data_IF_946568727771
#
_entry.id   IF_946568727771
#
_cell.length_a   1.000
_cell.length_b   1.000
_cell.length_c   1.000
_cell.angle_alpha   90.00
_cell.angle_beta   90.00
_cell.angle_gamma   90.00
#
_symmetry.space_group_name_H-M   'P 1'
#
loop_
_entity.id
_entity.type
_entity.pdbx_description
1 polymer ?
#
# COMPACT_ATOMS: atom_id res chain seq x y z
N UNK A 1 -7.43 -14.59 -19.91
CA UNK A 1 -6.39 -13.82 -18.91
C UNK A 1 -5.64 -14.66 -19.74
N UNK A 2 -4.39 -14.42 -18.52
CA UNK A 2 -2.65 -15.30 -18.92
C UNK A 2 -2.28 -16.11 -18.09
N UNK A 3 -1.54 -17.42 -18.92
CA UNK A 3 -1.87 -18.70 -18.02
C UNK A 3 -0.89 -18.60 -16.93
N UNK A 4 -0.26 -17.53 -16.34
CA UNK A 4 1.09 -17.01 -15.89
C UNK A 4 0.04 -16.56 -14.53
N UNK A 5 -1.18 -16.55 -14.13
CA UNK A 5 -1.70 -15.92 -13.20
C UNK A 5 -2.43 -17.52 -12.67
N UNK A 6 -2.41 -17.02 -10.98
CA UNK A 6 -2.34 -18.09 -10.22
C UNK A 6 -3.59 -17.55 -9.29
N UNK A 7 -4.05 -16.61 -9.18
CA UNK A 7 -4.72 -16.10 -8.18
C UNK A 7 -5.57 -14.94 -8.58
N UNK A 8 -7.28 -14.61 -7.96
CA UNK A 8 -7.55 -13.31 -8.60
C UNK A 8 -8.66 -13.03 -8.03
N UNK A 9 -8.42 -11.84 -7.54
CA UNK A 9 -10.05 -11.24 -7.19
C UNK A 9 -10.61 -10.41 -8.03
N UNK A 10 -11.57 -11.02 -9.12
CA UNK A 10 -12.20 -9.87 -9.84
C UNK A 10 -13.39 -9.46 -9.25
N UNK A 11 -13.69 -8.26 -9.69
CA UNK A 11 -14.85 -6.95 -9.63
C UNK A 11 -14.41 -6.43 -8.62
N UNK A 12 -12.84 -5.93 -8.63
CA UNK A 12 -12.31 -5.06 -7.38
C UNK A 12 -13.09 -3.86 -7.01
N UNK A 13 -13.29 -3.19 -8.15
CA UNK A 13 -14.09 -1.99 -8.18
C UNK A 13 -15.32 -1.90 -7.76
N UNK A 14 -16.29 -3.26 -7.26
CA UNK A 14 -17.56 -3.70 -6.26
C UNK A 14 -17.45 -3.93 -5.10
N UNK A 15 -16.14 -3.96 -4.19
CA UNK A 15 -15.68 -4.54 -3.08
C UNK A 15 -16.72 -3.66 -1.87
N UNK A 16 -16.22 -2.27 -2.12
CA UNK A 16 -16.81 -1.84 -0.79
C UNK A 16 -18.26 -1.18 -0.72
N UNK A 17 -19.01 -2.11 -1.22
CA UNK A 17 -20.29 -1.87 -1.54
C UNK A 17 -21.19 -0.71 -1.23
N UNK A 18 -21.81 -0.31 -0.24
CA UNK A 18 -22.55 0.69 0.33
C UNK A 18 -21.11 2.12 0.51
N UNK A 19 -20.13 2.09 0.90
CA UNK A 19 -19.07 3.17 1.15
C UNK A 19 -18.68 3.22 -0.13
N UNK A 20 -19.05 3.07 -1.40
CA UNK A 20 -18.33 2.85 -2.30
C UNK A 20 -17.59 4.18 -2.28
N UNK A 21 -16.13 3.86 -2.16
CA UNK A 21 -14.50 3.59 -2.62
C UNK A 21 -14.54 3.41 -4.02
N UNK A 22 -15.34 4.35 -4.82
CA UNK A 22 -15.42 3.72 -6.56
C UNK A 22 -13.54 3.65 -6.93
N UNK A 23 -13.23 2.39 -7.14
CA UNK A 23 -11.94 2.40 -7.86
C UNK A 23 -12.03 1.85 -9.26
N UNK A 24 -11.28 2.57 -9.65
CA UNK A 24 -10.94 1.95 -11.58
C UNK A 24 -10.59 0.72 -11.55
N UNK A 25 -9.88 0.01 -10.56
CA UNK A 25 -9.36 -1.22 -10.56
C UNK A 25 -10.48 -1.75 -10.57
N UNK A 26 -10.17 -2.64 -11.88
CA UNK A 26 -11.36 -3.69 -12.13
C UNK A 26 -10.74 -5.37 -11.21
N UNK A 27 -9.56 -5.57 -11.33
CA UNK A 27 -9.01 -6.81 -11.18
C UNK A 27 -7.61 -6.81 -10.52
N UNK A 28 -7.31 -7.78 -8.71
CA UNK A 28 -5.64 -7.83 -8.82
C UNK A 28 -5.39 -9.36 -9.20
N UNK A 29 -4.74 -9.90 -8.93
CA UNK A 29 -3.70 -10.79 -9.64
C UNK A 29 -3.11 -10.96 -9.21
N UNK A 30 -2.34 -12.31 -9.26
CA UNK A 30 -1.17 -13.00 -8.47
C UNK A 30 -1.03 -14.20 -9.44
N UNK A 31 0.56 -13.94 -9.81
CA UNK A 31 1.19 -15.33 -10.66
C UNK A 31 2.91 -14.38 -11.03
N UNK A 32 3.12 -15.10 -11.80
CA UNK A 32 4.22 -14.70 -12.72
C UNK A 32 3.85 -13.45 -13.20
N UNK A 33 5.52 -12.27 -13.46
CA UNK A 33 5.46 -11.47 -14.50
C UNK A 33 4.76 -11.83 -15.62
N UNK A 34 4.57 -10.85 -16.72
CA UNK A 34 3.37 -11.06 -17.71
C UNK A 34 5.23 -9.96 -18.78
N UNK A 35 5.07 -9.37 -18.21
CA UNK A 35 6.16 -8.38 -18.80
C UNK A 35 7.90 -8.50 -18.92
N UNK A 36 7.78 -9.32 -18.60
CA UNK A 36 9.21 -9.58 -18.17
C UNK A 36 9.94 -10.73 -18.82
N UNK A 37 10.87 -10.25 -19.95
CA UNK A 37 11.33 -11.93 -20.70
C UNK A 37 12.58 -12.24 -19.84
N UNK A 38 12.57 -12.34 -18.49
CA UNK A 38 13.67 -12.84 -17.60
C UNK A 38 13.03 -13.98 -17.61
N UNK A 39 14.06 -15.47 -17.61
CA UNK A 39 13.29 -16.59 -17.36
C UNK A 39 13.28 -17.44 -16.14
N UNK A 40 13.46 -16.17 -14.97
CA UNK A 40 13.36 -16.84 -13.78
C UNK A 40 11.64 -16.46 -13.07
N UNK A 41 11.49 -17.53 -12.66
CA UNK A 41 9.71 -17.23 -12.16
C UNK A 41 10.20 -16.07 -10.85
N UNK A 42 9.47 -15.42 -10.79
CA UNK A 42 9.41 -14.27 -9.79
C UNK A 42 7.81 -13.90 -9.43
N UNK A 43 7.55 -14.24 -8.63
CA UNK A 43 5.82 -13.90 -7.95
C UNK A 43 5.75 -12.55 -8.27
N UNK A 44 5.25 -12.13 -8.37
CA UNK A 44 4.27 -10.48 -8.77
C UNK A 44 2.66 -10.78 -8.22
N UNK A 45 2.73 -9.52 -8.14
CA UNK A 45 1.28 -8.58 -7.86
C UNK A 45 0.84 -7.65 -9.40
N UNK A 46 -0.80 -7.98 -9.69
CA UNK A 46 -0.83 -7.43 -11.05
C UNK A 46 -2.05 -6.76 -10.75
N UNK A 47 -1.95 -5.65 -11.13
CA UNK A 47 -3.13 -3.91 -10.90
C UNK A 47 -3.80 -3.96 -12.41
N UNK A 48 -5.35 -4.28 -12.16
CA UNK A 48 -5.60 -3.97 -14.07
C UNK A 48 -6.67 -3.44 -14.02
N UNK A 49 -7.05 -2.66 -15.05
CA UNK A 49 -7.52 -1.63 -14.59
C UNK A 49 -8.06 -1.68 -16.35
N UNK A 50 -9.24 -1.19 -16.86
CA UNK A 50 -10.44 -1.18 -18.33
C UNK A 50 -9.37 -0.36 -19.10
N UNK A 51 -8.84 -0.58 -20.45
CA UNK A 51 -8.16 0.84 -20.87
C UNK A 51 -9.43 1.12 -21.70
N UNK A 52 -8.75 2.01 -22.98
CA UNK A 52 -10.21 2.95 -23.58
C UNK A 52 -11.06 2.20 -24.54
N UNK A 53 -10.81 0.75 -24.41
CA UNK A 53 -11.75 -0.19 -25.20
C UNK A 53 -12.71 -0.75 -24.29
N UNK A 54 -12.67 -0.41 -22.81
CA UNK A 54 -13.09 -1.29 -21.96
C UNK A 54 -12.51 -2.72 -21.57
N UNK A 55 -11.44 -3.07 -22.13
CA UNK A 55 -11.22 -4.33 -22.09
C UNK A 55 -9.57 -4.15 -20.63
N UNK A 56 -9.59 -5.32 -19.83
CA UNK A 56 -8.72 -5.20 -19.10
C UNK A 56 -7.06 -4.82 -19.08
N UNK A 57 -6.79 -4.46 -18.34
CA UNK A 57 -5.28 -3.76 -19.23
C UNK A 57 -4.23 -3.84 -17.78
N UNK A 58 -3.50 -4.72 -17.52
CA UNK A 58 -2.57 -4.68 -16.25
C UNK A 58 -1.98 -2.91 -16.35
N UNK A 59 -2.31 -2.43 -15.55
CA UNK A 59 -2.00 -0.72 -15.00
C UNK A 59 -1.02 -0.68 -14.47
N UNK A 60 -0.83 -1.75 -13.47
CA UNK A 60 0.54 -2.25 -12.22
C UNK A 60 1.02 -3.62 -12.50
N UNK A 61 2.11 -3.54 -11.85
CA UNK A 61 2.65 -5.17 -12.03
C UNK A 61 4.13 -4.72 -10.86
N UNK A 62 3.77 -5.58 -10.10
CA UNK A 62 5.15 -5.05 -8.77
C UNK A 62 5.47 -6.68 -8.08
N UNK A 63 6.74 -7.14 -7.85
CA UNK A 63 6.93 -8.20 -7.34
C UNK A 63 6.80 -8.35 -5.66
N UNK A 64 6.26 -9.40 -5.62
CA UNK A 64 5.32 -9.69 -3.91
C UNK A 64 6.44 -9.20 -2.87
N UNK A 65 7.82 -9.42 -2.76
CA UNK A 65 8.72 -8.89 -2.06
C UNK A 65 8.51 -6.73 -1.66
N UNK A 66 8.29 -6.51 -2.85
CA UNK A 66 7.95 -4.88 -2.94
C UNK A 66 6.60 -4.42 -2.19
N UNK A 67 5.90 -5.77 -2.74
CA UNK A 67 4.58 -5.18 -1.89
C UNK A 67 4.48 -5.84 -0.70
N UNK A 68 5.35 -6.31 -0.29
CA UNK A 68 5.53 -6.65 1.50
C UNK A 68 6.62 -5.25 2.37
N UNK A 69 7.27 -4.82 1.20
CA UNK A 69 8.03 -3.38 1.56
C UNK A 69 7.13 -2.33 2.27
N UNK A 70 6.29 -1.99 0.51
CA UNK A 70 5.24 -1.27 0.77
C UNK A 70 3.91 -1.29 2.02
N UNK A 71 3.64 -2.84 2.38
CA UNK A 71 2.86 -2.57 3.63
C UNK A 71 3.83 -2.28 4.77
N UNK A 72 5.16 -3.02 4.87
CA UNK A 72 5.84 -2.59 5.73
C UNK A 72 5.72 -0.86 6.27
N UNK A 73 6.15 0.11 5.50
CA UNK A 73 6.08 1.55 5.12
C UNK A 73 4.72 2.22 5.38
N UNK A 74 4.04 1.46 5.01
CA UNK A 74 2.38 1.90 5.13
C UNK A 74 1.94 1.67 6.35
N UNK A 75 2.16 0.16 7.07
CA UNK A 75 1.78 0.42 8.37
C UNK A 75 2.74 0.86 9.73
N UNK A 76 4.16 1.47 9.61
CA UNK A 76 4.90 2.09 10.32
C UNK A 76 4.27 3.56 10.01
N UNK A 77 4.07 3.98 9.06
CA UNK A 77 3.55 5.32 8.90
C UNK A 77 2.06 5.38 9.99
N UNK A 78 1.32 4.38 9.44
CA UNK A 78 0.32 4.82 10.42
C UNK A 78 -0.10 4.46 11.92
N UNK A 79 1.15 4.15 12.21
CA UNK A 79 1.60 3.49 13.75
C UNK A 79 1.97 5.12 14.09
N UNK A 80 3.10 5.74 13.18
CA UNK A 80 3.54 6.85 14.09
C UNK A 80 2.44 7.62 14.12
N UNK A 81 1.95 8.12 12.90
CA UNK A 81 0.39 9.48 12.83
C UNK A 81 -0.62 8.69 14.37
N UNK A 82 -0.36 7.68 14.90
CA UNK A 82 -1.22 7.37 15.38
C UNK A 82 -1.19 7.71 16.33
N UNK A 83 0.48 8.12 16.80
CA UNK A 83 1.02 8.84 17.94
C UNK A 83 1.77 10.19 18.26
N UNK A 84 1.79 10.35 17.15
CA UNK A 84 2.39 11.88 16.71
C UNK A 84 1.33 12.90 16.88
N UNK A 85 0.13 12.91 17.21
CA UNK A 85 -0.65 13.94 18.68
C UNK A 85 0.57 14.76 19.60
N UNK A 86 1.45 13.81 20.19
CA UNK A 86 2.20 14.04 21.49
C UNK A 86 3.46 15.20 20.48
N UNK A 87 3.23 15.56 19.25
CA UNK A 87 4.38 16.29 19.07
C UNK A 87 3.86 17.64 18.58
N UNK A 88 4.12 18.95 18.66
CA UNK A 88 3.57 20.13 18.66
C UNK A 88 2.88 20.22 16.99
N UNK A 89 4.28 19.81 16.34
CA UNK A 89 3.63 19.76 14.60
C UNK A 89 3.53 18.81 13.73
N UNK A 90 3.17 17.52 14.90
CA UNK A 90 3.01 15.80 14.40
C UNK A 90 4.15 15.38 13.66
N UNK A 91 5.17 15.95 13.91
CA UNK A 91 6.68 15.42 13.67
C UNK A 91 7.63 16.25 14.49
N UNK A 92 8.65 15.51 14.83
CA UNK A 92 10.31 16.00 15.19
C UNK A 92 11.28 17.01 14.10
N UNK A 93 11.08 18.18 13.65
CA UNK A 93 11.88 18.48 12.27
C UNK A 93 13.68 18.20 12.56
N UNK A 94 14.20 18.75 13.83
CA UNK A 94 15.37 17.87 13.99
C UNK A 94 15.98 16.15 14.10
N UNK A 95 14.38 15.67 13.65
CA UNK A 95 14.69 13.83 13.87
C UNK A 95 13.74 13.97 12.32
N UNK A 96 13.88 13.96 11.47
CA UNK A 96 13.03 13.37 10.24
C UNK A 96 12.74 11.92 10.13
N UNK A 97 13.85 11.67 10.46
CA UNK A 97 13.66 9.67 10.02
C UNK A 97 13.09 8.98 11.45
N UNK A 98 11.95 8.32 10.97
CA UNK A 98 10.92 7.62 12.07
C UNK A 98 11.16 6.26 12.44
N UNK A 99 11.77 6.00 11.63
CA UNK A 99 12.70 4.51 11.95
C UNK A 99 14.07 4.17 10.62
N UNK A 100 14.51 3.68 11.19
CA UNK A 100 15.58 2.29 10.20
C UNK A 100 15.18 0.66 10.24
N UNK A 101 14.16 0.67 9.28
CA UNK A 101 13.75 -0.88 9.01
C UNK A 101 14.47 -1.47 8.40
N UNK A 102 15.37 -2.87 9.26
CA UNK A 102 16.25 -3.31 8.62
C UNK A 102 15.35 -5.04 8.07
N UNK A 103 15.72 -4.90 6.57
CA UNK A 103 15.09 -5.93 5.58
C UNK A 103 16.81 -6.31 5.18
N UNK A 104 17.02 -7.69 5.19
CA UNK A 104 17.67 -8.77 4.22
C UNK A 104 19.48 -8.26 4.53
N UNK A 105 19.75 -7.51 5.49
CA UNK A 105 20.67 -7.18 4.96
C UNK A 105 20.66 -5.57 4.69
N UNK A 106 19.60 -5.31 4.30
CA UNK A 106 19.19 -3.55 4.11
C UNK A 106 19.06 -2.77 4.85
N UNK A 107 18.74 -1.49 4.92
CA UNK A 107 17.49 -0.65 5.36
C UNK A 107 16.92 -0.02 4.40
N UNK A 108 15.18 0.27 5.10
CA UNK A 108 14.88 0.99 4.67
C UNK A 108 14.23 2.08 5.65
N UNK A 109 14.98 3.58 5.24
CA UNK A 109 14.58 4.11 6.47
C UNK A 109 13.17 4.99 5.97
N UNK A 110 12.28 4.65 7.46
CA UNK A 110 11.36 5.83 6.84
C UNK A 110 11.14 7.21 7.66
N UNK A 111 10.56 7.98 7.00
CA UNK A 111 10.97 9.95 6.98
C UNK A 111 9.94 10.68 7.05
N UNK A 112 9.65 11.54 8.07
CA UNK A 112 9.14 12.92 7.07
C UNK A 112 9.75 14.10 6.24
N UNK A 113 8.88 13.95 5.14
CA UNK A 113 9.51 14.95 4.54
C UNK A 113 9.87 16.53 4.45
N UNK A 114 10.72 16.47 5.67
CA UNK A 114 10.79 17.92 5.95
C UNK A 114 11.87 18.74 5.24
N UNK A 115 11.94 18.55 3.62
CA UNK A 115 12.91 19.50 2.96
C UNK A 115 11.49 19.94 1.96
N UNK A 116 9.95 19.34 2.52
CA UNK A 116 9.08 20.42 1.48
C UNK A 116 8.49 21.48 2.44
N UNK A 117 8.62 22.89 1.73
CA UNK A 117 8.77 23.89 1.87
C UNK A 117 7.06 23.86 3.04
N UNK A 118 6.04 22.88 2.73
CA UNK A 118 4.92 23.43 3.08
C UNK A 118 4.51 21.96 3.77
N UNK A 119 5.14 21.16 4.33
CA UNK A 119 5.37 20.44 5.03
C UNK A 119 4.36 19.76 6.25
N UNK A 120 4.48 21.23 6.84
CA UNK A 120 3.34 21.65 8.14
C UNK A 120 1.42 21.46 7.99
N UNK A 121 1.33 21.49 6.71
CA UNK A 121 0.05 21.76 6.13
C UNK A 121 -0.36 20.28 5.67
N UNK A 122 0.51 20.18 4.64
CA UNK A 122 0.45 18.61 4.13
C UNK A 122 -0.05 17.89 5.35
N UNK A 123 0.92 17.62 6.43
CA UNK A 123 0.51 16.70 7.80
C UNK A 123 -0.57 16.86 8.02
N UNK A 124 -1.04 18.15 8.47
CA UNK A 124 -2.31 18.16 8.73
C UNK A 124 -3.27 17.67 8.18
N UNK A 125 -3.51 18.24 6.91
CA UNK A 125 -4.19 17.40 5.61
C UNK A 125 -3.98 15.86 5.57
N UNK A 126 -3.10 15.16 5.85
CA UNK A 126 -2.91 13.68 5.59
C UNK A 126 -3.33 13.01 7.35
N UNK A 127 -3.51 14.04 7.80
CA UNK A 127 -3.36 13.35 9.45
C UNK A 127 -5.36 13.23 9.34
N UNK A 128 -5.46 14.56 9.10
CA UNK A 128 -7.00 14.55 8.96
C UNK A 128 -7.56 13.51 8.14
N UNK A 129 -7.51 13.12 6.91
CA UNK A 129 -7.71 12.04 6.00
C UNK A 129 -7.67 11.09 6.70
N UNK A 130 -6.25 10.65 7.46
CA UNK A 130 -6.32 9.36 7.96
C UNK A 130 -7.15 9.20 8.93
N UNK A 131 -7.79 10.01 10.04
CA UNK A 131 -8.79 9.68 10.60
C UNK A 131 -10.29 9.66 9.94
N UNK A 132 -10.59 10.21 8.79
CA UNK A 132 -11.77 10.20 7.60
C UNK A 132 -11.48 8.79 7.32
N UNK A 133 -10.63 8.18 7.17
CA UNK A 133 -10.40 7.25 6.67
C UNK A 133 -10.46 5.43 7.71
N UNK A 134 -10.12 6.13 9.00
CA UNK A 134 -10.12 4.78 9.80
C UNK A 134 -11.31 3.90 10.08
N UNK A 135 -12.19 3.75 9.48
CA UNK A 135 -13.17 2.68 9.94
C UNK A 135 -12.84 1.95 8.90
N UNK A 136 -12.55 2.13 7.27
CA UNK A 136 -11.65 1.33 6.27
C UNK A 136 -10.65 0.97 6.42
N UNK A 137 -9.42 2.00 6.99
CA UNK A 137 -8.36 1.16 7.18
C UNK A 137 -8.27 0.35 8.26
N UNK A 138 -9.23 0.78 8.89
CA UNK A 138 -8.73 0.08 10.22
C UNK A 138 -9.65 -1.23 10.50
N UNK A 139 -10.76 -1.65 9.24
CA UNK A 139 -11.23 -3.02 9.19
C UNK A 139 -10.20 -3.74 8.57
N UNK A 140 -9.62 -3.05 7.63
CA UNK A 140 -8.92 -4.01 6.55
C UNK A 140 -7.42 -4.35 7.31
N UNK A 141 -6.79 -3.97 8.61
CA UNK A 141 -5.63 -4.17 8.93
C UNK A 141 -5.76 -5.10 10.20
N UNK A 142 -7.90 -4.98 10.52
CA UNK A 142 -7.58 -6.59 10.95
C UNK A 142 -8.34 -7.57 10.73
N UNK A 143 -8.50 -7.70 9.61
CA UNK A 143 -8.59 -8.84 8.19
C UNK A 143 -6.92 -8.94 8.43
N UNK A 144 -6.11 -8.28 7.80
CA UNK A 144 -4.97 -8.89 7.42
C UNK A 144 -4.16 -9.26 8.50
N UNK A 145 -4.02 -8.55 9.80
CA UNK A 145 -3.49 -8.92 11.22
C UNK A 145 -4.31 -10.31 11.36
N UNK A 146 -5.07 -10.84 11.42
CA UNK A 146 -5.98 -12.03 11.31
C UNK A 146 -5.66 -12.69 10.79
N UNK A 147 -5.23 -12.77 9.08
CA UNK A 147 -4.35 -13.21 8.40
C UNK A 147 -3.00 -13.58 8.37
N UNK A 148 -2.66 -12.87 8.55
CA UNK A 148 -0.88 -12.92 9.31
C UNK A 148 -0.93 -13.84 10.37
N UNK A 149 -1.68 -13.74 11.42
CA UNK A 149 -1.54 -14.74 12.45
C UNK A 149 -2.14 -15.99 12.64
N UNK A 150 -2.81 -16.43 11.33
CA UNK A 150 -2.90 -17.71 10.90
C UNK A 150 -1.70 -18.46 9.85
N UNK A 151 -0.65 -17.83 10.18
CA UNK A 151 0.29 -17.75 8.97
C UNK A 151 1.42 -18.36 10.14
N UNK A 152 1.20 -17.89 11.11
CA UNK A 152 2.64 -18.17 12.50
C UNK A 152 2.30 -19.23 12.84
#
# INVERSE_FOLDING_TARGET
MNENIVMTVDGYDRIDGRNAYRSDIKRLTLGAPLLEENKKMQLAAQIWKANANGQPEIHMELPIHQILDLMIFLSRTLLYFREAYRLPLLYDPDKPTVERIGVQGGVMPVAVCTDNPNINEVIQTFSQALNDLGEINGERLRVLTRILQEME
#
